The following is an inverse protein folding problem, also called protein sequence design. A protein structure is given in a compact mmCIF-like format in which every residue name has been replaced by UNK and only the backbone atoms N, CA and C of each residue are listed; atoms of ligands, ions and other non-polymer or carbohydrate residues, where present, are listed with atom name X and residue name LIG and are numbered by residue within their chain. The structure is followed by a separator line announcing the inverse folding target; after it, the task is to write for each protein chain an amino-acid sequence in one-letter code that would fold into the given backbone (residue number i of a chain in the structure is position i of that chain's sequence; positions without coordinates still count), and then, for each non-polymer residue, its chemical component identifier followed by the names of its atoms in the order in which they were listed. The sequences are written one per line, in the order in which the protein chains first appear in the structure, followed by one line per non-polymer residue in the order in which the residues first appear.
data_IF_935695363472
#
_entry.id   IF_935695363472
#
_cell.length_a   1.000
_cell.length_b   1.000
_cell.length_c   1.000
_cell.angle_alpha   90.00
_cell.angle_beta   90.00
_cell.angle_gamma   90.00
#
_symmetry.space_group_name_H-M   'P 1'
#
loop_
_entity.id
_entity.type
_entity.pdbx_description
1 polymer ?
#
# COMPACT_ATOMS: atom_id res chain seq x y z
N UNK A 1 -3.90 -7.68 -29.20
CA UNK A 1 -3.93 -6.05 -29.22
C UNK A 1 -2.39 -5.98 -29.18
N UNK A 2 -2.07 -5.20 -30.45
CA UNK A 2 -0.64 -4.88 -30.72
C UNK A 2 -0.68 -3.03 -31.13
N UNK A 3 -0.07 -2.71 -29.48
CA UNK A 3 -0.13 -1.14 -29.62
C UNK A 3 1.79 -1.09 -30.71
N UNK A 4 1.54 0.05 -30.90
CA UNK A 4 2.63 1.06 -32.30
C UNK A 4 2.86 2.05 -31.20
N UNK A 5 3.83 2.61 -32.04
CA UNK A 5 5.11 3.87 -31.54
C UNK A 5 4.09 4.78 -31.07
N UNK A 6 2.93 5.26 -31.55
CA UNK A 6 2.00 6.28 -31.16
C UNK A 6 1.37 6.39 -29.85
N UNK A 7 1.95 5.47 -28.47
CA UNK A 7 1.13 4.81 -27.61
C UNK A 7 1.89 5.82 -26.11
N UNK A 8 2.33 7.48 -26.44
CA UNK A 8 2.83 7.94 -25.61
C UNK A 8 1.43 9.11 -25.29
N UNK A 9 1.34 8.64 -24.01
CA UNK A 9 0.27 9.35 -22.76
C UNK A 9 0.85 10.74 -22.48
N UNK A 10 0.01 11.96 -22.50
CA UNK A 10 0.33 12.66 -21.40
C UNK A 10 0.96 12.39 -20.17
N UNK A 11 1.82 12.37 -19.05
CA UNK A 11 1.87 11.67 -17.58
C UNK A 11 0.68 11.98 -16.74
N UNK A 12 0.20 13.56 -16.77
CA UNK A 12 -0.71 14.61 -15.85
C UNK A 12 -2.09 13.73 -16.61
N UNK A 13 -2.40 12.98 -17.21
CA UNK A 13 -3.59 12.04 -16.80
C UNK A 13 -3.36 10.45 -16.41
N UNK A 14 -2.09 10.02 -16.37
CA UNK A 14 -2.00 9.13 -15.56
C UNK A 14 -1.62 9.50 -14.15
N UNK A 15 -0.84 10.52 -13.73
CA UNK A 15 -0.59 10.84 -12.47
C UNK A 15 -2.34 11.28 -11.89
N UNK A 16 -3.69 11.75 -12.52
CA UNK A 16 -4.99 12.31 -12.01
C UNK A 16 -5.18 11.06 -12.13
N UNK A 17 -5.30 9.88 -12.68
CA UNK A 17 -5.54 8.39 -12.45
C UNK A 17 -5.37 7.58 -11.39
N UNK A 18 -3.87 7.87 -10.97
CA UNK A 18 -3.20 7.43 -9.73
C UNK A 18 -3.53 8.05 -8.91
N UNK A 19 -4.21 9.50 -8.69
CA UNK A 19 -4.27 10.19 -7.54
C UNK A 19 -5.77 9.91 -7.19
N UNK A 20 -6.92 9.74 -8.31
CA UNK A 20 -8.19 9.07 -8.00
C UNK A 20 -8.01 7.70 -7.18
N UNK A 21 -7.33 7.18 -8.06
CA UNK A 21 -7.61 5.32 -7.21
C UNK A 21 -6.86 5.66 -5.99
N UNK A 22 -5.44 5.95 -5.80
CA UNK A 22 -5.78 6.18 -4.21
C UNK A 22 -6.22 6.92 -3.42
N UNK A 23 -6.65 7.91 -3.89
CA UNK A 23 -8.13 8.47 -3.23
C UNK A 23 -9.18 7.88 -2.72
N UNK A 24 -9.91 6.76 -3.71
CA UNK A 24 -11.23 5.83 -3.56
C UNK A 24 -10.42 4.84 -2.95
N UNK A 25 -9.05 4.39 -3.36
CA UNK A 25 -8.83 3.18 -2.22
C UNK A 25 -8.60 3.50 -0.35
N UNK A 26 -7.83 5.08 -0.33
CA UNK A 26 -8.03 5.22 1.09
C UNK A 26 -9.14 5.48 1.73
N UNK A 27 -10.70 5.89 0.79
CA UNK A 27 -11.82 5.95 1.55
C UNK A 27 -12.24 4.85 1.66
N UNK A 28 -12.25 3.72 0.78
CA UNK A 28 -12.68 2.03 1.38
C UNK A 28 -11.79 1.76 1.96
N UNK A 29 -11.10 1.74 2.64
CA UNK A 29 -10.53 1.26 3.64
C UNK A 29 -11.46 1.58 5.10
N UNK A 30 -12.19 2.84 5.28
CA UNK A 30 -12.61 3.20 6.60
C UNK A 30 -13.76 2.28 6.40
N UNK A 31 -14.65 2.10 5.36
CA UNK A 31 -15.91 1.61 4.75
C UNK A 31 -15.50 -0.09 5.90
N UNK A 32 -14.81 -0.33 5.72
CA UNK A 32 -13.99 -1.98 6.22
C UNK A 32 -13.99 -2.07 7.86
N UNK A 33 -14.42 -0.92 8.63
CA UNK A 33 -14.84 -0.73 10.11
C UNK A 33 -16.11 -0.64 10.42
N UNK A 34 -16.81 -2.01 10.31
CA UNK A 34 -17.62 -2.27 10.58
C UNK A 34 -18.26 -2.73 12.00
N UNK A 35 -19.49 -2.25 12.41
CA UNK A 35 -19.99 -3.28 14.01
C UNK A 35 -20.62 -4.21 13.07
N UNK A 36 -20.77 -5.56 14.50
CA UNK A 36 -21.08 -7.33 13.84
C UNK A 36 -22.91 -6.51 13.25
N UNK A 37 -23.43 -7.33 12.61
CA UNK A 37 -24.71 -7.11 12.12
C UNK A 37 -26.06 -7.27 13.61
N UNK A 38 -25.46 -7.92 14.34
CA UNK A 38 -26.44 -8.02 15.32
C UNK A 38 -25.88 -7.32 16.92
N UNK A 39 -25.38 -6.04 16.40
CA UNK A 39 -24.98 -5.31 17.07
C UNK A 39 -26.09 -4.31 17.73
N UNK A 40 -26.44 -4.35 19.10
CA UNK A 40 -27.58 -3.71 19.81
C UNK A 40 -27.29 -3.61 20.97
N UNK A 41 -26.21 -2.43 21.42
CA UNK A 41 -26.18 -1.96 22.76
C UNK A 41 -26.83 -1.52 23.40
N UNK A 42 -27.17 -2.13 24.71
CA UNK A 42 -28.59 -1.39 25.57
C UNK A 42 -27.91 -0.62 26.50
N UNK A 43 -26.44 -0.47 26.71
CA UNK A 43 -26.04 0.54 27.65
C UNK A 43 -24.69 0.68 26.96
N UNK A 44 -24.32 1.98 27.45
CA UNK A 44 -23.05 2.76 26.92
C UNK A 44 -22.00 2.09 27.24
N UNK A 45 -21.83 1.57 28.34
CA UNK A 45 -20.73 0.16 28.64
C UNK A 45 -20.90 -1.11 27.25
N UNK A 46 -21.69 -1.36 27.20
CA UNK A 46 -21.96 -2.59 26.14
C UNK A 46 -21.29 -1.71 24.72
N UNK A 47 -21.54 -1.02 24.26
CA UNK A 47 -21.32 -0.06 23.11
C UNK A 47 -20.17 0.46 23.50
N UNK A 48 -19.46 0.92 24.34
CA UNK A 48 -17.77 0.50 24.10
C UNK A 48 -16.84 -0.04 24.26
N UNK A 49 -17.45 -1.44 24.65
CA UNK A 49 -17.22 -3.40 24.73
C UNK A 49 -17.46 -3.06 23.01
N UNK A 50 -18.28 -2.79 22.39
CA UNK A 50 -18.23 -3.47 21.06
C UNK A 50 -17.21 -2.78 20.05
N UNK A 51 -16.99 -0.96 20.66
CA UNK A 51 -15.64 -0.71 19.60
C UNK A 51 -14.30 -1.14 19.83
N UNK A 52 -14.14 -1.38 21.66
CA UNK A 52 -12.99 -2.12 21.65
C UNK A 52 -12.83 -2.98 20.83
N UNK A 53 -13.64 -4.34 20.65
CA UNK A 53 -13.80 -5.68 20.09
C UNK A 53 -13.42 -5.18 18.07
N UNK A 54 -13.24 -3.46 17.91
CA UNK A 54 -12.89 -3.58 16.38
C UNK A 54 -11.66 -3.01 16.66
N UNK A 55 -10.49 -3.47 17.59
CA UNK A 55 -8.98 -2.73 17.60
C UNK A 55 -8.63 -3.41 16.31
N UNK A 56 -8.03 -4.82 16.57
CA UNK A 56 -7.71 -5.44 15.09
C UNK A 56 -7.97 -5.02 13.26
N UNK A 57 -9.05 -4.47 13.75
CA UNK A 57 -10.16 -4.15 12.33
C UNK A 57 -9.20 -2.76 12.42
N UNK A 58 -8.96 -1.86 13.59
CA UNK A 58 -8.35 -0.37 13.39
C UNK A 58 -7.13 -0.71 13.03
N UNK A 59 -6.37 -1.17 13.89
CA UNK A 59 -4.76 -1.41 13.78
C UNK A 59 -4.46 -1.41 12.35
N UNK A 60 -5.34 -2.43 11.38
CA UNK A 60 -5.09 -3.16 10.38
C UNK A 60 -5.43 -1.87 9.08
N UNK A 61 -6.23 -1.35 9.56
CA UNK A 61 -7.00 0.06 8.63
C UNK A 61 -5.68 1.01 8.75
N UNK A 62 -5.55 1.59 10.11
CA UNK A 62 -4.29 2.56 10.36
C UNK A 62 -3.14 2.21 9.46
N UNK A 63 -2.29 0.75 9.93
CA UNK A 63 -1.64 0.09 9.40
C UNK A 63 -1.57 0.21 7.55
N UNK A 64 -2.54 0.29 7.09
CA UNK A 64 -2.98 -0.25 5.53
C UNK A 64 -2.61 1.41 5.18
N UNK A 65 -3.19 2.24 5.95
CA UNK A 65 -3.83 3.66 5.40
C UNK A 65 -2.19 4.52 5.61
N UNK A 66 -1.60 4.34 6.22
CA UNK A 66 -0.08 5.46 6.80
C UNK A 66 0.39 3.94 5.46
N UNK A 67 0.60 3.17 4.87
CA UNK A 67 0.89 2.42 4.07
C UNK A 67 0.57 2.82 2.81
N UNK A 68 -0.61 3.28 2.10
CA UNK A 68 -0.63 3.50 0.97
C UNK A 68 -0.81 5.16 0.75
N UNK A 69 -0.68 6.03 1.90
CA UNK A 69 -0.21 7.42 2.22
C UNK A 69 1.39 7.67 1.56
N UNK A 70 2.16 6.61 2.25
CA UNK A 70 3.68 6.46 2.02
C UNK A 70 4.00 6.47 1.13
N UNK A 71 3.46 5.46 -0.02
CA UNK A 71 3.37 5.02 -1.66
C UNK A 71 2.94 6.19 -2.49
N UNK A 72 1.81 6.99 -1.94
CA UNK A 72 0.89 8.05 -2.59
C UNK A 72 1.96 9.18 -2.53
N UNK A 73 2.94 9.95 -1.26
CA UNK A 73 3.38 10.37 -0.80
C UNK A 73 4.87 10.34 -1.65
N UNK A 74 5.53 9.20 -1.61
CA UNK A 74 6.40 8.80 -2.84
C UNK A 74 6.48 9.24 -4.14
N UNK A 75 5.45 9.24 -4.44
CA UNK A 75 5.03 9.33 -6.07
C UNK A 75 4.47 10.53 -6.48
N UNK A 76 4.03 11.77 -5.11
CA UNK A 76 3.48 12.90 -5.23
C UNK A 76 4.77 13.51 -5.36
N UNK A 77 6.30 13.05 -5.12
CA UNK A 77 7.01 13.82 -4.59
C UNK A 77 8.35 13.20 -5.97
N UNK A 78 8.05 12.89 -6.60
CA UNK A 78 9.09 12.48 -7.75
C UNK A 78 9.02 12.94 -8.71
N UNK A 79 10.18 14.41 -8.90
CA UNK A 79 10.26 14.85 -9.88
C UNK A 79 10.85 14.80 -11.00
N UNK A 80 11.49 13.70 -11.25
CA UNK A 80 12.01 13.05 -12.87
C UNK A 80 10.33 12.25 -13.31
N UNK A 81 9.57 12.72 -13.41
CA UNK A 81 8.90 11.60 -14.09
C UNK A 81 8.92 12.07 -16.04
N UNK A 82 8.91 11.60 -16.78
CA UNK A 82 8.78 11.62 -18.27
C UNK A 82 7.48 12.75 -18.27
N UNK A 83 7.76 13.53 -19.27
CA UNK A 83 6.38 14.61 -19.79
C UNK A 83 5.35 13.78 -20.36
N UNK A 84 5.78 12.99 -21.35
CA UNK A 84 5.53 11.42 -22.13
C UNK A 84 5.61 10.40 -21.50
N UNK A 85 4.81 9.51 -21.15
CA UNK A 85 4.32 8.29 -20.48
C UNK A 85 4.19 7.08 -21.74
N UNK A 86 5.72 6.44 -21.90
CA UNK A 86 5.80 5.03 -23.00
C UNK A 86 4.52 4.32 -22.46
N UNK A 87 4.82 2.77 -23.26
CA UNK A 87 3.78 1.81 -23.29
C UNK A 87 4.49 1.03 -21.66
N UNK A 88 5.68 0.97 -21.32
CA UNK A 88 6.40 0.28 -20.89
C UNK A 88 5.40 0.68 -19.25
N UNK A 89 5.84 2.19 -18.99
CA UNK A 89 5.50 2.92 -17.69
C UNK A 89 3.89 3.15 -17.40
N UNK A 90 3.55 3.43 -18.46
CA UNK A 90 1.70 2.51 -18.45
C UNK A 90 1.19 1.40 -18.01
N UNK A 91 1.99 0.91 -18.59
CA UNK A 91 1.35 -0.31 -17.82
C UNK A 91 2.00 -1.23 -16.95
N UNK A 92 2.89 -0.36 -16.31
CA UNK A 92 3.58 -0.68 -14.83
C UNK A 92 2.70 0.06 -13.87
N UNK A 93 2.61 1.27 -14.48
CA UNK A 93 1.73 2.39 -13.55
C UNK A 93 0.24 1.34 -13.25
N UNK A 94 -0.46 1.14 -14.32
CA UNK A 94 -1.78 0.55 -14.59
C UNK A 94 -2.05 -0.79 -13.87
N UNK A 95 -0.94 -1.55 -13.56
CA UNK A 95 -0.61 -2.68 -12.62
C UNK A 95 -0.41 -2.68 -11.25
N UNK A 96 0.01 -1.56 -11.39
CA UNK A 96 0.48 -0.92 -10.09
C UNK A 96 -1.10 -0.69 -8.86
N UNK A 97 -1.85 0.08 -9.98
CA UNK A 97 -3.03 0.92 -9.60
C UNK A 97 -4.16 -0.17 -9.15
N UNK A 98 -4.29 -1.67 -9.82
CA UNK A 98 -4.68 -2.90 -9.81
C UNK A 98 -4.67 -3.81 -8.17
N UNK A 99 -3.33 -3.52 -7.96
CA UNK A 99 -2.60 -4.13 -6.80
C UNK A 99 -3.32 -3.04 -5.34
N UNK A 100 -3.30 -1.15 -5.51
CA UNK A 100 -3.62 -0.77 -4.93
C UNK A 100 -5.23 -0.53 -4.45
N UNK A 101 -6.11 -1.34 -5.87
CA UNK A 101 -7.76 -1.45 -5.55
C UNK A 101 -7.58 -2.31 -5.06
N UNK A 102 -7.11 -3.63 -4.71
CA UNK A 102 -7.18 -5.05 -4.06
C UNK A 102 -6.87 -4.95 -2.53
N UNK A 103 -5.84 -3.39 -2.28
CA UNK A 103 -5.78 -3.37 -0.78
C UNK A 103 -6.56 -3.55 0.18
N UNK A 104 -7.49 -2.62 0.29
CA UNK A 104 -8.40 -2.89 1.59
C UNK A 104 -9.06 -3.99 1.23
N UNK A 105 -9.37 -4.78 0.22
CA UNK A 105 -10.04 -6.21 0.03
C UNK A 105 -9.35 -7.10 1.29
N UNK A 106 -7.60 -7.11 0.59
CA UNK A 106 -6.78 -8.29 1.38
C UNK A 106 -6.44 -7.47 3.12
N UNK A 107 -6.56 -6.21 3.13
CA UNK A 107 -6.87 -5.84 4.75
C UNK A 107 -8.21 -6.50 5.51
N UNK A 108 -8.72 -6.54 5.03
CA UNK A 108 -10.43 -6.63 5.10
C UNK A 108 -10.09 -8.70 5.56
N UNK A 109 -9.61 -8.78 4.41
CA UNK A 109 -9.32 -10.32 4.92
C UNK A 109 -8.49 -11.04 6.24
N UNK A 110 -6.97 -10.10 6.16
CA UNK A 110 -6.79 -10.41 7.58
C UNK A 110 -7.52 -9.75 9.27
N UNK A 111 -8.27 -9.07 8.75
CA UNK A 111 -8.47 -8.18 10.31
C UNK A 111 -9.98 -8.91 10.38
N UNK A 112 -10.60 -10.01 9.13
CA UNK A 112 -11.65 -10.66 10.02
C UNK A 112 -11.44 -12.30 9.87
N UNK A 113 -10.10 -12.63 9.24
CA UNK A 113 -9.80 -14.05 9.84
C UNK A 113 -8.87 -14.13 10.27
N UNK A 114 -8.65 -14.77 11.89
CA UNK A 114 -7.76 -15.21 12.19
C UNK A 114 -6.46 -16.44 11.52
N UNK A 115 -6.31 -16.65 10.31
CA UNK A 115 -5.45 -17.57 9.83
C UNK A 115 -4.49 -16.99 8.66
N UNK A 116 -3.80 -17.86 9.07
CA UNK A 116 -2.37 -17.64 7.85
C UNK A 116 -2.69 -17.11 6.63
N UNK A 117 -3.24 -18.05 5.95
CA UNK A 117 -3.63 -17.89 4.36
C UNK A 117 -4.48 -16.37 4.24
N UNK A 118 -4.89 -15.21 5.31
CA UNK A 118 -5.37 -13.76 5.27
C UNK A 118 -4.27 -13.40 5.18
N UNK A 119 -3.49 -13.79 6.48
CA UNK A 119 -2.03 -12.82 6.35
C UNK A 119 -1.17 -13.06 4.85
N UNK A 120 -1.25 -14.23 4.51
CA UNK A 120 -0.38 -14.23 2.79
C UNK A 120 -1.18 -13.80 1.87
N UNK A 121 -2.35 -13.12 1.73
CA UNK A 121 -2.93 -12.96 1.08
C UNK A 121 -2.68 -11.11 0.99
N UNK A 122 -2.39 -10.40 2.17
CA UNK A 122 -2.25 -9.44 2.56
C UNK A 122 -0.82 -8.98 2.13
N UNK A 123 -0.22 -10.10 2.62
CA UNK A 123 1.77 -10.13 2.10
C UNK A 123 1.73 -10.11 0.48
N UNK A 124 1.12 -11.09 0.04
CA UNK A 124 0.92 -10.75 -1.36
C UNK A 124 0.64 -9.66 -2.00
N UNK A 125 -0.15 -9.53 -2.16
CA UNK A 125 -0.50 -8.05 -2.05
C UNK A 125 0.58 -7.04 -1.83
N UNK A 126 1.13 -6.91 -0.79
CA UNK A 126 2.01 -5.82 -0.36
C UNK A 126 3.37 -6.17 -1.55
N UNK A 127 3.73 -6.93 -1.29
CA UNK A 127 4.82 -7.75 -2.07
C UNK A 127 4.81 -7.09 -3.36
N UNK A 128 3.18 -7.49 -3.90
CA UNK A 128 2.98 -6.67 -5.44
C UNK A 128 3.06 -5.78 -5.93
N UNK A 129 2.56 -4.69 -4.70
CA UNK A 129 2.85 -3.30 -4.60
C UNK A 129 4.32 -3.01 -4.61
N UNK A 130 5.26 -3.41 -3.86
CA UNK A 130 6.57 -3.20 -3.91
C UNK A 130 7.78 -3.62 -5.43
N UNK A 131 6.75 -4.84 -5.81
CA UNK A 131 7.66 -4.97 -7.37
C UNK A 131 7.31 -4.42 -8.29
N UNK A 132 5.73 -4.01 -8.38
CA UNK A 132 5.08 -2.98 -9.57
C UNK A 132 5.41 -1.45 -9.43
N UNK A 133 5.96 -1.05 -8.01
CA UNK A 133 6.50 -0.16 -7.68
C UNK A 133 8.07 0.52 -8.37
N UNK A 134 8.83 -0.41 -8.10
CA UNK A 134 10.31 -1.09 -8.81
C UNK A 134 10.01 -1.03 -10.19
N UNK A 135 8.74 -1.56 -10.88
CA UNK A 135 8.52 -2.12 -12.26
C UNK A 135 8.39 -0.24 -12.90
N UNK A 136 7.57 0.38 -12.18
CA UNK A 136 7.17 2.17 -12.59
C UNK A 136 8.85 2.77 -12.30
N UNK A 137 9.76 2.61 -11.40
CA UNK A 137 10.68 3.06 -11.20
C UNK A 137 11.66 2.98 -12.28
N UNK A 138 11.86 1.56 -12.74
CA UNK A 138 12.63 1.10 -13.59
C UNK A 138 12.48 1.72 -15.62
N UNK A 139 10.50 1.43 -15.09
CA UNK A 139 10.26 2.17 -16.23
C UNK A 139 10.56 3.70 -16.77
N UNK A 140 10.57 4.26 -15.65
CA UNK A 140 10.60 5.59 -16.00
C UNK A 140 11.91 5.91 -16.41
N UNK A 141 12.93 5.36 -15.67
CA UNK A 141 14.81 5.42 -16.00
C UNK A 141 14.78 5.11 -17.26
N UNK A 142 13.72 4.46 -18.17
CA UNK A 142 13.79 4.35 -19.18
C UNK A 142 13.66 5.29 -20.30
N UNK A 143 12.36 5.48 -20.00
CA UNK A 143 11.52 7.15 -20.82
C UNK A 143 12.11 7.98 -20.55
N UNK A 144 12.65 8.88 -19.07
CA UNK A 144 13.43 9.94 -19.17
C UNK A 144 14.74 10.43 -19.68
N UNK A 145 15.46 9.27 -19.41
CA UNK A 145 17.08 9.10 -19.56
C UNK A 145 17.90 10.25 -18.26
N UNK A 146 17.07 10.64 -17.19
CA UNK A 146 17.57 10.96 -16.06
C UNK A 146 17.76 9.98 -14.90
N UNK A 147 19.04 10.07 -14.45
CA UNK A 147 19.08 8.69 -13.13
C UNK A 147 18.41 9.95 -12.10
N UNK A 148 17.47 9.57 -11.38
CA UNK A 148 16.95 10.60 -10.18
C UNK A 148 17.59 9.46 -8.93
N UNK A 149 18.36 10.62 -8.37
CA UNK A 149 19.37 9.66 -7.08
C UNK A 149 18.31 8.71 -5.85
N UNK A 150 17.09 9.45 -5.90
CA UNK A 150 15.58 9.03 -5.03
C UNK A 150 15.09 7.89 -5.18
N UNK A 151 16.24 6.80 -4.60
CA UNK A 151 16.25 5.47 -4.93
C UNK A 151 15.37 4.72 -3.94
N UNK A 152 14.37 4.93 -4.20
CA UNK A 152 12.98 4.27 -3.44
C UNK A 152 13.26 2.30 -3.21
N UNK A 153 14.39 1.96 -3.59
CA UNK A 153 14.45 0.61 -3.43
C UNK A 153 14.99 0.15 -1.93
N UNK A 154 15.42 0.91 -1.36
CA UNK A 154 15.39 0.88 0.49
C UNK A 154 14.25 0.72 0.74
N UNK A 155 12.79 1.47 0.48
CA UNK A 155 11.47 1.42 0.82
C UNK A 155 10.83 0.00 0.72
N UNK A 156 11.12 -0.15 -0.64
CA UNK A 156 10.59 -1.09 -1.38
C UNK A 156 11.07 -2.56 -0.96
N UNK A 157 12.37 -2.65 -0.61
CA UNK A 157 13.24 -3.64 0.07
C UNK A 157 12.50 -3.76 1.15
N UNK A 158 12.40 -3.07 1.76
CA UNK A 158 12.13 -3.04 3.85
C UNK A 158 10.51 -3.55 3.59
N UNK A 159 9.87 -3.10 2.63
CA UNK A 159 8.24 -3.48 2.27
C UNK A 159 8.09 -5.01 1.82
N UNK A 160 8.76 -5.07 1.08
CA UNK A 160 9.19 -7.16 1.08
C UNK A 160 9.66 -7.45 1.96
N UNK A 161 10.41 -7.10 2.93
CA UNK A 161 11.12 -7.93 4.25
C UNK A 161 10.06 -7.46 5.54
N UNK A 162 9.71 -6.84 5.38
CA UNK A 162 8.51 -6.87 6.48
C UNK A 162 6.99 -7.51 6.33
N UNK A 163 6.80 -7.91 5.05
CA UNK A 163 6.15 -8.84 4.09
C UNK A 163 6.41 -10.07 4.93
N UNK A 164 7.35 -10.07 4.25
CA UNK A 164 8.55 -11.89 4.48
C UNK A 164 7.83 -12.47 6.00
N UNK A 165 8.38 -10.79 7.12
CA UNK A 165 8.56 -10.84 8.29
C UNK A 165 6.71 -11.46 8.59
N UNK A 166 6.26 -10.99 8.35
CA UNK A 166 3.98 -10.94 8.94
C UNK A 166 3.72 -12.54 8.43
N UNK A 167 4.67 -12.58 6.88
CA UNK A 167 4.35 -14.27 6.54
C UNK A 167 4.40 -15.42 7.75
N UNK A 168 5.59 -14.92 7.69
CA UNK A 168 6.66 -16.35 8.93
C UNK A 168 5.95 -15.93 10.08
N UNK A 169 5.77 -15.14 10.95
CA UNK A 169 5.16 -14.53 12.22
C UNK A 169 3.55 -14.86 12.41
N UNK A 170 3.13 -15.07 11.66
CA UNK A 170 1.60 -15.76 11.02
C UNK A 170 1.44 -17.46 11.02
N UNK A 171 2.81 -17.83 11.24
CA UNK A 171 2.92 -19.12 11.60
C UNK A 171 2.97 -19.71 12.80
N UNK A 172 3.03 -18.42 14.01
CA UNK A 172 2.92 -18.59 15.28
C UNK A 172 1.66 -18.30 15.81
N UNK A 173 1.65 -16.68 15.35
CA UNK A 173 0.50 -16.13 15.60
C UNK A 173 0.20 -14.98 15.17
N UNK A 174 -1.04 -15.21 13.53
CA UNK A 174 -1.65 -14.20 12.85
C UNK A 174 -1.59 -12.85 13.33
N UNK A 175 -2.39 -12.71 14.97
CA UNK A 175 -2.61 -11.37 15.43
C UNK A 175 -1.57 -10.50 15.61
N UNK A 176 -0.75 -10.74 16.03
CA UNK A 176 1.02 -10.13 15.72
C UNK A 176 1.63 -9.87 14.24
N UNK A 177 1.22 -10.29 13.39
CA UNK A 177 1.37 -10.74 12.20
C UNK A 177 1.58 -9.00 11.19
N UNK A 178 0.92 -8.54 11.43
CA UNK A 178 0.70 -7.05 11.03
C UNK A 178 1.52 -5.77 11.74
N UNK A 179 1.81 -6.21 13.09
CA UNK A 179 2.98 -5.42 13.64
C UNK A 179 4.42 -5.26 12.83
N UNK A 180 4.76 -6.22 12.37
CA UNK A 180 5.72 -5.98 11.60
C UNK A 180 6.24 -5.20 10.04
N UNK A 181 4.72 -4.67 10.10
CA UNK A 181 4.83 -3.34 8.82
C UNK A 181 4.55 -2.44 9.72
N UNK A 182 4.54 -1.93 10.97
CA UNK A 182 4.65 -0.54 11.74
C UNK A 182 6.29 -0.31 11.37
N UNK A 183 7.43 -1.21 11.18
CA UNK A 183 8.63 -0.97 10.67
C UNK A 183 8.81 0.21 9.60
N UNK A 184 7.84 -0.36 8.52
CA UNK A 184 7.74 0.17 7.84
C UNK A 184 7.29 1.86 7.83
N UNK A 185 6.39 2.06 8.54
CA UNK A 185 6.15 3.44 8.95
C UNK A 185 7.12 4.29 9.85
N UNK A 186 7.74 3.72 10.52
CA UNK A 186 8.48 4.36 11.52
C UNK A 186 10.24 4.74 10.60
N UNK A 187 10.36 3.93 10.03
CA UNK A 187 11.68 3.77 8.93
C UNK A 187 11.91 5.54 8.42
N UNK A 188 10.50 5.93 7.51
CA UNK A 188 11.12 7.12 6.65
C UNK A 188 11.26 8.62 8.11
N UNK A 189 10.74 8.02 9.58
CA UNK A 189 10.66 9.10 10.53
C UNK A 189 11.97 9.32 11.30
N UNK A 190 12.78 7.85 10.90
CA UNK A 190 13.86 7.68 11.78
C UNK A 190 14.97 8.27 10.45
N UNK A 191 15.06 8.28 9.08
CA UNK A 191 16.25 8.72 8.63
C UNK A 191 16.08 10.28 8.55
N UNK A 192 15.23 11.14 8.95
CA UNK A 192 15.22 12.56 8.72
C UNK A 192 15.63 12.84 10.24
N UNK A 193 16.19 12.07 11.51
CA UNK A 193 17.20 11.93 12.12
C UNK A 193 18.57 11.89 11.83
N UNK A 194 18.78 10.73 11.48
CA UNK A 194 20.07 10.17 10.67
C UNK A 194 20.77 11.19 10.45
N UNK A 195 20.44 12.21 8.91
CA UNK A 195 21.04 12.98 8.02
C UNK A 195 20.97 14.15 8.89
N UNK A 196 21.12 14.68 10.21
CA UNK A 196 21.46 15.84 10.71
C UNK A 196 22.74 15.84 11.80
N UNK A 197 23.48 14.62 11.10
CA UNK A 197 25.08 14.61 12.60
C UNK A 197 26.13 14.85 11.76
#
# INVERSE_FOLDING_TARGET
MTWRATDFIPTRRLEALTDAVFAFALTLLVLNIELPDDFDPKTTQAFLQGLAGLSDTFIAYLITFLVLVAFWSGRARQTSEPDMAGPAYTRATLFHLLWVTVLPFSMLAVSRYNVAGAVWLYGANMILLAVTGILISRAAKRDSGRDDASDGRIEFGLLIASAVLSMLVSLWSPDYAMLAYLLNVAAPFMRRRAGTG
#
